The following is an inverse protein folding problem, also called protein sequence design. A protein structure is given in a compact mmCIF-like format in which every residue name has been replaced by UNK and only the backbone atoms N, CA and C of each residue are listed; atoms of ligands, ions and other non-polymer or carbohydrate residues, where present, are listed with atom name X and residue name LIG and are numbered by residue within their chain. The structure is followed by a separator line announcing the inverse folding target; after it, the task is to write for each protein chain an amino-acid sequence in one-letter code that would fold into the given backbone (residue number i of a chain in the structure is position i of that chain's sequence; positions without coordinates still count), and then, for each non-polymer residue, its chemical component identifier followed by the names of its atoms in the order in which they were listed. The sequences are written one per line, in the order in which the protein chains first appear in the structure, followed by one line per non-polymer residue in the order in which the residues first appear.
data_IF_361743898420
#
_entry.id   IF_361743898420
#
_cell.length_a   1.000
_cell.length_b   1.000
_cell.length_c   1.000
_cell.angle_alpha   90.00
_cell.angle_beta   90.00
_cell.angle_gamma   90.00
#
_symmetry.space_group_name_H-M   'P 1'
#
loop_
_entity.id
_entity.type
_entity.pdbx_description
1 polymer ?
#
# COMPACT_ATOMS: atom_id res chain seq x y z
N UNK A 1 30.94 -33.36 74.82
CA UNK A 1 31.53 -32.32 74.33
C UNK A 1 30.68 -31.51 73.25
N UNK A 2 29.86 -30.91 73.08
CA UNK A 2 29.58 -29.89 72.16
C UNK A 2 30.06 -30.11 70.83
N UNK A 3 29.07 -30.29 70.01
CA UNK A 3 28.80 -30.49 68.50
C UNK A 3 28.34 -29.09 68.64
N UNK A 4 28.98 -28.25 67.37
CA UNK A 4 28.47 -27.14 66.55
C UNK A 4 27.66 -27.65 65.10
N UNK A 5 26.43 -27.50 64.91
CA UNK A 5 26.06 -27.23 63.59
C UNK A 5 26.07 -26.39 63.07
N UNK A 6 26.77 -26.37 61.55
CA UNK A 6 26.83 -25.95 60.80
C UNK A 6 25.30 -26.21 59.89
N UNK A 7 24.83 -24.98 59.77
CA UNK A 7 23.51 -24.56 58.32
C UNK A 7 24.33 -23.27 57.36
N UNK A 8 24.30 -25.02 56.59
CA UNK A 8 24.81 -24.18 54.90
C UNK A 8 23.28 -23.57 54.46
N UNK A 9 22.59 -22.68 54.69
CA UNK A 9 21.61 -21.63 54.01
C UNK A 9 22.15 -21.60 52.21
N UNK A 10 21.62 -22.66 51.03
CA UNK A 10 21.68 -22.44 49.96
C UNK A 10 20.84 -21.32 49.02
N UNK A 11 21.00 -20.48 48.85
CA UNK A 11 20.53 -19.08 48.04
C UNK A 11 20.48 -19.52 46.76
N UNK A 12 18.74 -19.94 46.08
CA UNK A 12 19.06 -20.30 45.15
C UNK A 12 18.37 -18.40 44.15
N UNK A 13 19.88 -18.67 42.97
CA UNK A 13 19.26 -17.41 42.43
C UNK A 13 18.17 -17.97 41.13
N UNK A 14 16.75 -17.43 41.19
CA UNK A 14 16.30 -17.52 40.27
C UNK A 14 16.12 -16.91 39.43
N UNK A 15 17.20 -16.91 38.03
CA UNK A 15 17.38 -16.63 36.93
C UNK A 15 16.01 -16.43 36.15
N UNK A 16 15.17 -15.48 36.29
CA UNK A 16 14.45 -15.01 34.96
C UNK A 16 14.73 -14.81 33.93
N UNK A 17 14.93 -15.60 32.93
CA UNK A 17 15.20 -15.59 31.32
C UNK A 17 13.88 -14.94 31.12
N UNK A 18 14.06 -13.09 30.83
CA UNK A 18 13.44 -12.65 29.84
C UNK A 18 13.72 -13.30 28.09
N UNK A 19 12.85 -14.28 28.05
CA UNK A 19 12.61 -14.23 26.19
C UNK A 19 11.88 -13.14 25.78
N UNK A 20 12.97 -12.19 25.59
CA UNK A 20 12.22 -11.55 24.31
C UNK A 20 11.93 -12.03 23.10
N UNK A 21 10.61 -12.38 22.72
CA UNK A 21 10.21 -12.37 21.95
C UNK A 21 10.44 -10.89 21.10
N UNK A 22 11.52 -11.08 19.98
CA UNK A 22 11.65 -9.96 18.88
C UNK A 22 10.53 -10.54 18.03
N UNK A 23 9.02 -9.77 17.70
CA UNK A 23 8.09 -9.57 17.11
C UNK A 23 9.06 -9.20 15.76
N UNK A 24 9.65 -10.05 15.27
CA UNK A 24 9.85 -9.89 13.52
C UNK A 24 8.67 -9.69 13.53
N UNK A 25 7.90 -8.34 12.87
CA UNK A 25 6.78 -8.57 11.82
C UNK A 25 7.19 -9.12 10.63
N UNK A 26 6.83 -11.00 10.66
CA UNK A 26 6.73 -11.70 9.12
C UNK A 26 5.60 -10.43 8.52
N UNK A 27 6.17 -10.35 7.36
CA UNK A 27 5.59 -9.89 5.93
C UNK A 27 5.35 -11.61 5.45
N UNK A 28 3.92 -11.81 6.01
CA UNK A 28 3.62 -13.14 5.50
C UNK A 28 2.90 -12.78 3.93
N UNK A 29 3.89 -13.81 3.19
CA UNK A 29 3.13 -13.89 1.88
C UNK A 29 1.76 -14.21 1.87
N UNK A 30 1.31 -13.17 1.18
CA UNK A 30 0.02 -12.74 1.36
C UNK A 30 -0.99 -13.70 0.65
N UNK A 31 -1.74 -14.41 0.64
CA UNK A 31 -2.17 -16.10 0.06
C UNK A 31 -3.06 -14.67 -1.43
N UNK A 32 -2.13 -15.73 -2.54
CA UNK A 32 -3.07 -15.38 -3.77
C UNK A 32 -4.49 -15.26 -3.71
N UNK A 33 -5.45 -15.86 -3.18
CA UNK A 33 -6.63 -15.54 -3.04
C UNK A 33 -6.98 -14.21 -2.68
N UNK A 34 -6.20 -13.82 -1.30
CA UNK A 34 -6.88 -12.98 -0.56
C UNK A 34 -6.29 -11.82 -1.52
N UNK A 35 -5.31 -11.57 -2.37
CA UNK A 35 -4.90 -10.39 -3.42
C UNK A 35 -6.14 -10.36 -4.23
N UNK A 36 -6.29 -11.37 -4.67
CA UNK A 36 -7.18 -11.49 -5.87
C UNK A 36 -8.22 -10.41 -5.94
N UNK A 37 -8.97 -10.68 -4.12
CA UNK A 37 -10.02 -10.72 -4.06
C UNK A 37 -10.24 -9.09 -3.96
N UNK A 38 -8.84 -8.10 -3.22
CA UNK A 38 -8.75 -7.37 -3.34
C UNK A 38 -8.54 -6.41 -4.68
N UNK A 39 -7.77 -6.86 -5.91
CA UNK A 39 -7.39 -6.01 -6.79
C UNK A 39 -8.51 -6.04 -7.85
N UNK A 40 -8.54 -7.69 -7.66
CA UNK A 40 -8.50 -8.25 -9.63
C UNK A 40 -8.36 -9.17 -10.43
N UNK A 41 -8.78 -8.80 -10.88
CA UNK A 41 -7.77 -10.39 -12.37
C UNK A 41 -6.74 -9.75 -12.53
N UNK A 42 -5.53 -10.95 -12.27
CA UNK A 42 -3.78 -10.12 -12.48
C UNK A 42 -3.76 -9.88 -14.20
N UNK A 43 -4.44 -10.64 -15.03
CA UNK A 43 -4.31 -10.13 -16.95
C UNK A 43 -4.54 -9.17 -16.99
N UNK A 44 -4.98 -8.00 -16.11
CA UNK A 44 -6.01 -7.09 -16.63
C UNK A 44 -4.56 -5.96 -17.09
N UNK A 45 -4.58 -5.42 -18.41
CA UNK A 45 -3.74 -4.58 -18.46
C UNK A 45 -3.98 -2.87 -19.37
N UNK A 46 -3.42 -2.11 -18.52
CA UNK A 46 -3.89 -0.32 -19.03
C UNK A 46 -2.74 0.18 -19.90
N UNK A 47 -3.58 0.84 -20.56
CA UNK A 47 -2.99 2.21 -21.05
C UNK A 47 -3.08 3.28 -20.22
N UNK A 48 -2.11 4.06 -20.39
CA UNK A 48 -2.08 5.25 -19.47
C UNK A 48 -1.55 6.36 -19.98
N UNK A 49 -2.85 7.66 -20.35
CA UNK A 49 -2.36 8.97 -20.63
C UNK A 49 -2.30 10.08 -19.27
N UNK A 50 -1.56 10.97 -20.23
CA UNK A 50 -2.19 12.43 -19.31
C UNK A 50 -3.36 13.22 -19.78
N UNK A 51 -3.81 14.08 -18.91
CA UNK A 51 -4.66 15.18 -19.02
C UNK A 51 -4.21 16.62 -18.66
N UNK A 52 -4.45 17.56 -19.25
CA UNK A 52 -4.74 18.70 -18.39
C UNK A 52 -6.21 19.01 -17.58
N UNK A 53 -7.02 18.01 -18.20
CA UNK A 53 -8.46 18.62 -17.75
C UNK A 53 -8.54 17.67 -16.15
N UNK A 54 -8.62 18.59 -15.08
CA UNK A 54 -9.25 17.86 -13.93
C UNK A 54 -10.26 17.80 -13.76
N UNK A 55 -11.28 16.75 -14.07
CA UNK A 55 -12.33 16.24 -13.78
C UNK A 55 -12.40 15.80 -12.27
N UNK A 56 -12.58 16.74 -11.10
CA UNK A 56 -13.04 15.96 -9.88
C UNK A 56 -13.67 14.77 -10.21
N UNK A 57 -14.08 13.90 -9.48
CA UNK A 57 -15.11 12.99 -9.28
C UNK A 57 -16.14 13.87 -8.40
N UNK A 58 -17.19 13.51 -8.85
CA UNK A 58 -18.31 14.06 -8.06
C UNK A 58 -18.21 13.52 -6.75
N UNK A 59 -18.47 14.17 -5.43
CA UNK A 59 -19.28 13.65 -4.09
C UNK A 59 -20.57 13.18 -4.00
N UNK A 60 -21.25 13.11 -5.00
CA UNK A 60 -22.98 12.96 -4.44
C UNK A 60 -22.76 11.62 -4.29
N UNK A 61 -24.07 11.90 -3.58
CA UNK A 61 -24.67 10.90 -2.65
C UNK A 61 -23.74 10.65 -1.53
N UNK A 62 -22.95 11.03 -0.64
CA UNK A 62 -22.49 10.82 0.79
C UNK A 62 -21.56 9.94 0.11
N UNK A 63 -21.15 9.65 -0.95
CA UNK A 63 -19.51 8.92 -0.75
C UNK A 63 -18.33 9.46 -0.78
N UNK A 64 -17.00 9.23 -0.24
CA UNK A 64 -15.84 9.31 0.01
C UNK A 64 -15.11 9.67 -1.28
N UNK A 65 -13.91 10.83 -1.32
CA UNK A 65 -13.34 10.97 -2.45
C UNK A 65 -12.11 10.42 -2.21
N UNK A 66 -11.03 9.38 -2.94
CA UNK A 66 -9.55 8.94 -2.44
C UNK A 66 -9.26 9.83 -4.02
N UNK A 67 -8.08 10.25 -3.92
CA UNK A 67 -6.99 10.89 -4.49
C UNK A 67 -5.60 9.72 -4.37
N UNK A 68 -5.25 8.59 -5.67
CA UNK A 68 -4.13 8.42 -5.33
C UNK A 68 -2.91 8.91 -6.33
N UNK A 69 -1.82 9.31 -6.20
CA UNK A 69 -0.65 9.62 -6.60
C UNK A 69 0.28 9.13 -6.69
N UNK A 70 0.89 9.37 -7.95
CA UNK A 70 2.38 8.67 -8.25
C UNK A 70 3.29 9.94 -8.69
N UNK A 71 4.00 10.19 -7.80
CA UNK A 71 4.72 11.87 -7.96
C UNK A 71 6.06 11.43 -8.71
N UNK A 72 6.77 9.99 -8.41
CA UNK A 72 7.79 9.88 -8.58
C UNK A 72 8.59 10.05 -10.47
N UNK A 73 9.06 10.73 -10.45
CA UNK A 73 9.70 11.04 -12.30
C UNK A 73 10.67 10.11 -12.24
N UNK A 74 11.66 9.17 -11.42
CA UNK A 74 12.91 8.90 -11.70
C UNK A 74 12.51 6.88 -11.19
N UNK A 75 11.66 6.74 -11.76
CA UNK A 75 11.83 5.21 -11.47
C UNK A 75 12.89 4.65 -12.40
N UNK A 76 14.19 4.28 -11.75
CA UNK A 76 15.35 3.72 -13.27
C UNK A 76 14.44 2.51 -13.62
N UNK A 77 13.23 2.45 -13.55
CA UNK A 77 12.72 1.01 -14.28
C UNK A 77 12.31 1.53 -16.12
N UNK A 78 13.22 1.72 -16.98
CA UNK A 78 12.66 1.70 -18.51
C UNK A 78 12.69 0.43 -19.17
N UNK A 79 11.33 0.34 -19.54
CA UNK A 79 10.66 1.01 -19.77
C UNK A 79 9.77 1.87 -19.00
N UNK A 80 8.95 2.92 -19.13
CA UNK A 80 8.07 3.18 -18.09
C UNK A 80 6.81 2.62 -17.71
N UNK A 81 6.55 2.37 -15.95
CA UNK A 81 5.36 1.51 -15.84
C UNK A 81 4.74 1.74 -15.21
N UNK A 82 3.61 1.59 -15.61
CA UNK A 82 2.52 1.39 -15.28
C UNK A 82 2.01 1.09 -13.93
N UNK A 83 1.76 1.41 -12.97
CA UNK A 83 1.10 1.19 -11.65
C UNK A 83 -1.04 1.08 -11.29
N UNK A 84 -1.00 0.15 -11.35
CA UNK A 84 -2.53 -0.76 -11.44
C UNK A 84 -3.06 -0.11 -9.69
N UNK A 85 -4.21 0.25 -9.69
CA UNK A 85 -5.24 0.25 -8.48
C UNK A 85 -6.27 -0.05 -8.76
N UNK A 86 -6.09 -0.98 -7.60
CA UNK A 86 -7.77 -1.64 -7.43
C UNK A 86 -8.19 -1.22 -6.11
N UNK A 87 -9.59 -1.55 -6.73
CA UNK A 87 -10.54 -1.52 -5.16
C UNK A 87 -11.59 -2.50 -4.97
N UNK A 88 -11.75 -3.11 -4.14
CA UNK A 88 -12.70 -4.05 -3.45
C UNK A 88 -12.74 -5.12 -4.46
N UNK A 89 -11.89 -5.57 -5.06
CA UNK A 89 -11.62 -6.99 -6.05
C UNK A 89 -11.92 -6.38 -7.34
N UNK A 90 -11.78 -5.02 -7.59
CA UNK A 90 -12.05 -4.75 -8.83
C UNK A 90 -10.70 -3.37 -9.71
N UNK A 91 -10.38 -3.46 -10.48
CA UNK A 91 -9.61 -2.45 -11.13
C UNK A 91 -9.82 -1.24 -11.54
N UNK A 92 -9.68 -0.20 -10.90
CA UNK A 92 -10.35 1.18 -10.74
C UNK A 92 -9.54 2.15 -11.53
N UNK A 93 -8.33 1.79 -12.32
CA UNK A 93 -7.45 2.69 -12.88
C UNK A 93 -6.14 2.36 -12.92
N UNK A 94 -5.15 3.39 -13.91
CA UNK A 94 -3.48 2.93 -13.48
C UNK A 94 -3.12 4.13 -13.52
N UNK A 95 -1.88 4.23 -13.21
CA UNK A 95 -1.50 5.53 -12.85
C UNK A 95 0.10 5.17 -13.82
N UNK A 96 0.88 6.41 -14.06
CA UNK A 96 2.02 6.43 -14.24
C UNK A 96 2.90 8.23 -13.74
N UNK A 97 4.13 7.88 -14.10
CA UNK A 97 4.80 9.28 -13.86
C UNK A 97 4.26 10.26 -13.60
N UNK A 98 4.20 11.23 -12.45
CA UNK A 98 3.60 12.40 -12.41
C UNK A 98 1.82 12.83 -12.52
N UNK A 99 1.31 11.65 -12.04
CA UNK A 99 -0.22 11.58 -12.46
C UNK A 99 -0.47 11.13 -11.05
N UNK A 100 -2.19 11.47 -11.44
CA UNK A 100 -3.08 11.05 -10.10
C UNK A 100 -3.89 10.18 -10.68
N UNK A 101 -5.08 9.60 -9.79
CA UNK A 101 -6.47 9.00 -10.19
C UNK A 101 -7.25 9.59 -8.85
N UNK A 102 -8.36 10.00 -9.32
CA UNK A 102 -9.53 9.86 -8.17
C UNK A 102 -10.40 8.93 -8.50
N UNK A 103 -11.20 8.82 -7.53
CA UNK A 103 -12.45 7.99 -7.45
C UNK A 103 -13.04 7.86 -6.29
N UNK A 104 -14.61 7.57 -6.39
CA UNK A 104 -15.07 7.84 -5.32
C UNK A 104 -15.27 6.56 -4.69
N UNK A 105 -15.58 6.50 -3.16
CA UNK A 105 -16.28 4.80 -2.83
C UNK A 105 -17.10 5.29 -1.73
N UNK A 106 -17.99 4.08 -0.95
CA UNK A 106 -19.10 4.05 -0.42
C UNK A 106 -18.30 4.24 1.39
N UNK A 107 -18.83 4.78 1.80
CA UNK A 107 -18.61 5.38 3.25
C UNK A 107 -18.50 3.77 3.72
N UNK A 108 -17.26 3.25 4.99
CA UNK A 108 -17.42 1.49 5.35
C UNK A 108 -15.79 1.52 5.22
N UNK A 109 -15.47 0.54 5.89
CA UNK A 109 -14.21 -0.66 5.18
C UNK A 109 -13.83 -0.66 3.45
N UNK A 110 -12.72 -0.09 3.45
CA UNK A 110 -12.36 -0.14 1.62
C UNK A 110 -11.65 -1.11 1.92
N UNK A 111 -10.94 -1.87 0.59
CA UNK A 111 -9.92 -2.78 0.31
C UNK A 111 -9.18 -2.21 -0.56
N UNK A 112 -8.05 -0.96 -0.48
CA UNK A 112 -7.55 -0.67 -1.80
C UNK A 112 -6.04 -1.49 -2.08
N UNK A 113 -5.59 -1.79 -3.00
CA UNK A 113 -4.67 -2.44 -3.44
C UNK A 113 -3.78 -2.01 -4.85
N UNK A 114 -3.10 -1.95 -4.92
CA UNK A 114 -1.64 -1.50 -5.68
C UNK A 114 -0.56 -2.58 -6.54
N UNK A 115 -0.61 -2.72 -7.97
CA UNK A 115 0.50 -3.63 -8.38
C UNK A 115 1.53 -2.89 -9.40
N UNK A 116 2.66 -3.33 -9.71
CA UNK A 116 2.93 -2.96 -11.09
C UNK A 116 2.76 -3.56 -12.02
N UNK A 117 2.38 -3.26 -13.44
CA UNK A 117 1.94 -3.85 -14.75
C UNK A 117 3.71 -3.55 -15.79
N UNK A 118 3.65 -4.50 -16.03
CA UNK A 118 4.80 -5.00 -17.25
C UNK A 118 5.75 -6.54 -17.12
N UNK A 119 5.73 -6.73 -18.14
CA UNK A 119 6.11 -8.46 -18.81
C UNK A 119 7.39 -8.79 -17.62
N UNK A 120 8.35 -7.51 -16.89
CA UNK A 120 9.79 -8.30 -16.30
C UNK A 120 8.39 -8.87 -14.66
N UNK A 121 7.29 -8.41 -14.47
CA UNK A 121 6.47 -8.43 -13.10
C UNK A 121 5.81 -9.52 -12.86
N UNK A 122 5.43 -10.23 -13.87
CA UNK A 122 4.37 -10.87 -14.40
C UNK A 122 4.58 -12.47 -13.26
N UNK A 123 5.77 -12.89 -13.18
CA UNK A 123 5.48 -13.95 -12.53
C UNK A 123 5.55 -13.60 -10.89
N UNK A 124 5.48 -12.53 -10.56
CA UNK A 124 6.29 -12.19 -9.31
C UNK A 124 5.16 -11.77 -8.74
N UNK A 125 3.97 -12.52 -8.55
CA UNK A 125 2.72 -12.20 -6.79
C UNK A 125 2.95 -11.07 -6.04
N UNK A 126 4.32 -11.03 -6.11
CA UNK A 126 4.86 -10.07 -5.06
C UNK A 126 5.35 -8.67 -5.00
N UNK A 127 4.92 -8.22 -6.16
CA UNK A 127 4.59 -6.78 -5.97
C UNK A 127 2.98 -6.19 -5.78
N UNK A 128 2.25 -6.81 -5.22
CA UNK A 128 0.58 -6.47 -4.72
C UNK A 128 0.56 -5.84 -3.61
N UNK A 129 0.32 -4.49 -2.62
CA UNK A 129 0.10 -4.35 -1.49
C UNK A 129 -1.30 -4.27 -1.53
N UNK A 130 -1.63 -4.27 -0.13
CA UNK A 130 -2.59 -4.16 -0.05
C UNK A 130 -3.03 -3.14 1.45
N UNK A 131 -4.26 -2.18 1.26
CA UNK A 131 -3.78 -1.28 2.24
C UNK A 131 -6.43 -1.43 2.33
N UNK A 132 -6.44 -0.99 3.84
CA UNK A 132 -7.41 -1.11 4.00
C UNK A 132 -7.55 0.46 4.23
N UNK A 133 -8.85 1.43 4.32
CA UNK A 133 -9.16 2.67 4.46
C UNK A 133 -10.57 1.97 4.94
N UNK A 134 -10.68 3.17 6.44
CA UNK A 134 -12.23 3.23 6.48
C UNK A 134 -12.74 4.73 6.11
N UNK A 135 -13.24 4.90 5.02
CA UNK A 135 -13.75 5.72 4.34
C UNK A 135 -15.35 6.06 5.32
N UNK A 136 -15.13 7.87 5.27
CA UNK A 136 -16.40 8.47 5.94
C UNK A 136 -16.80 9.35 4.95
N UNK A 137 -18.60 9.13 4.95
CA UNK A 137 -19.10 9.81 3.93
C UNK A 137 -18.72 11.44 4.01
N UNK A 138 -18.36 12.18 2.70
CA UNK A 138 -18.24 13.12 2.25
C UNK A 138 -16.96 13.53 2.39
N UNK A 139 -16.07 13.09 3.22
CA UNK A 139 -14.10 13.25 3.38
C UNK A 139 -13.35 12.67 2.34
N UNK A 140 -12.66 13.41 1.67
CA UNK A 140 -11.04 13.44 0.95
C UNK A 140 -10.17 12.59 1.56
N UNK A 141 -9.69 11.25 0.60
CA UNK A 141 -8.26 11.17 1.41
C UNK A 141 -7.16 11.10 0.04
N UNK A 142 -6.50 11.29 0.77
CA UNK A 142 -4.94 11.47 -0.15
C UNK A 142 -3.96 10.31 0.05
N UNK A 143 -3.63 9.55 -0.71
CA UNK A 143 -2.61 8.40 -0.45
C UNK A 143 -1.34 8.77 -2.02
N UNK A 144 -0.27 8.04 -1.49
CA UNK A 144 0.80 8.02 -2.01
C UNK A 144 1.27 7.18 -2.48
N UNK A 145 1.28 6.77 -3.64
CA UNK A 145 2.41 5.39 -4.22
C UNK A 145 3.99 5.25 -3.31
N UNK A 146 4.07 4.78 -2.82
CA UNK A 146 5.83 4.77 -2.21
C UNK A 146 6.72 3.56 -3.12
N UNK A 147 7.60 3.97 -3.37
CA UNK A 147 8.37 2.66 -4.09
C UNK A 147 9.49 2.85 -2.99
N UNK A 148 9.51 1.40 -2.76
CA UNK A 148 10.60 0.78 -1.96
C UNK A 148 11.24 -0.50 -2.75
N UNK A 149 12.52 -0.08 -3.11
CA UNK A 149 13.55 -0.72 -3.75
C UNK A 149 15.13 -1.02 -2.48
N UNK A 150 15.31 -1.75 -3.26
CA UNK A 150 16.56 -2.68 -2.19
C UNK A 150 17.30 -3.88 -3.13
N UNK A 151 18.74 -4.07 -2.86
CA UNK A 151 19.30 -4.69 -3.18
C UNK A 151 19.16 -6.03 -3.38
N UNK A 152 18.39 -6.30 -2.10
CA UNK A 152 17.62 -7.86 -1.77
C UNK A 152 16.17 -7.60 -1.66
N UNK A 153 15.26 -6.90 -1.94
CA UNK A 153 14.12 -6.45 -2.20
C UNK A 153 13.30 -6.70 -3.02
N UNK A 154 12.58 -7.22 -3.06
CA UNK A 154 11.61 -7.25 -4.68
C UNK A 154 11.04 -6.28 -4.49
N UNK A 155 10.82 -4.99 -5.63
CA UNK A 155 10.06 -3.94 -5.62
C UNK A 155 8.91 -3.87 -5.31
N UNK A 156 8.62 -3.18 -4.04
CA UNK A 156 7.41 -2.97 -3.66
C UNK A 156 6.74 -1.37 -3.53
N UNK A 157 5.51 -1.32 -4.00
CA UNK A 157 4.77 -0.31 -4.04
C UNK A 157 3.60 -0.02 -3.12
N UNK A 158 3.58 0.65 -2.28
CA UNK A 158 3.10 0.93 -0.90
C UNK A 158 2.03 2.08 -0.59
N UNK A 159 1.10 1.86 -0.41
CA UNK A 159 -0.35 3.02 -0.77
C UNK A 159 0.26 3.85 0.56
N UNK A 160 0.83 4.82 0.52
CA UNK A 160 0.67 5.97 2.41
C UNK A 160 -0.12 6.83 2.09
N UNK A 161 -0.64 7.14 3.55
CA UNK A 161 -1.70 8.55 3.63
C UNK A 161 -0.83 9.92 3.66
N UNK A 162 -0.91 10.38 2.66
CA UNK A 162 -0.79 12.10 2.67
C UNK A 162 -1.62 12.75 3.87
N UNK A 163 -1.20 14.33 4.12
CA UNK A 163 -2.00 15.14 5.14
C UNK A 163 -2.83 15.97 3.30
N UNK A 164 -3.87 16.57 3.68
CA UNK A 164 -4.96 17.61 3.40
C UNK A 164 -3.81 18.36 2.73
N UNK A 165 -2.94 19.26 3.26
CA UNK A 165 -1.71 20.32 2.35
C UNK A 165 -1.31 19.73 1.67
N UNK A 166 -0.68 19.01 1.94
CA UNK A 166 0.39 18.12 0.85
C UNK A 166 -0.35 17.76 -0.26
N UNK A 167 -1.53 16.89 0.10
CA UNK A 167 -2.67 16.21 -0.88
C UNK A 167 -3.01 17.18 -1.99
N UNK A 168 -3.32 18.73 -1.79
CA UNK A 168 -3.88 19.58 -2.45
C UNK A 168 -2.73 20.47 -3.11
N UNK A 169 -1.70 20.54 -2.24
CA UNK A 169 -0.34 20.85 -3.55
C UNK A 169 0.27 19.94 -4.53
N UNK A 170 0.09 18.76 -4.01
CA UNK A 170 -0.45 17.33 -5.34
C UNK A 170 -0.78 17.66 -6.47
N UNK A 171 -2.40 17.85 -5.93
CA UNK A 171 -3.15 18.06 -7.05
C UNK A 171 -3.16 19.62 -8.08
N UNK A 172 -2.48 20.30 -7.79
CA UNK A 172 -1.57 21.79 -8.38
C UNK A 172 -0.83 21.23 -8.69
N UNK A 173 -0.14 20.74 -9.12
CA UNK A 173 1.46 20.23 -9.35
C UNK A 173 1.40 19.20 -10.43
N UNK A 174 0.23 18.04 -10.57
CA UNK A 174 0.19 16.76 -11.02
C UNK A 174 -0.89 17.03 -12.30
N UNK A 175 -0.69 15.91 -13.30
CA UNK A 175 -1.81 15.52 -14.00
C UNK A 175 -2.67 14.39 -13.98
N UNK A 176 -4.04 14.71 -14.09
CA UNK A 176 -5.19 13.34 -14.27
C UNK A 176 -4.49 12.61 -15.26
N UNK A 177 -4.17 11.05 -14.56
CA UNK A 177 -4.54 10.22 -15.18
C UNK A 177 -5.56 9.55 -16.20
N UNK A 178 -5.91 9.27 -17.35
CA UNK A 178 -6.62 8.89 -18.52
C UNK A 178 -6.01 7.86 -18.28
N UNK A 179 -7.06 6.30 -18.36
CA UNK A 179 -6.83 5.13 -18.60
C UNK A 179 -7.91 4.49 -19.22
N UNK A 180 -6.90 3.57 -20.04
CA UNK A 180 -7.97 2.23 -20.92
C UNK A 180 -7.50 0.86 -20.93
N UNK A 181 -8.66 0.09 -20.31
CA UNK A 181 -8.53 -1.44 -20.51
C UNK A 181 -7.86 -1.46 -21.90
N UNK A 182 -6.79 -2.35 -21.68
CA UNK A 182 -6.73 -3.23 -22.87
C UNK A 182 -7.15 -5.02 -23.23
#
# INVERSE_FOLDING_TARGET
MRGRLAVAAALGFLMMGMSGSSARAQVEAQDAPAVKSACGAMDVNFSVKETNTQAAPSTQGGKALVYVFEDVTNVPLTPAVNFRVGLNGSWVGALKNMTYLSFAVDPGVQHLCTSLQGHAFYELESGITLRQLHAEAGKTYYLRLRHVTGREVMPLVLLEPVDEDEGSLLLQTMRQAVWQKK
#
